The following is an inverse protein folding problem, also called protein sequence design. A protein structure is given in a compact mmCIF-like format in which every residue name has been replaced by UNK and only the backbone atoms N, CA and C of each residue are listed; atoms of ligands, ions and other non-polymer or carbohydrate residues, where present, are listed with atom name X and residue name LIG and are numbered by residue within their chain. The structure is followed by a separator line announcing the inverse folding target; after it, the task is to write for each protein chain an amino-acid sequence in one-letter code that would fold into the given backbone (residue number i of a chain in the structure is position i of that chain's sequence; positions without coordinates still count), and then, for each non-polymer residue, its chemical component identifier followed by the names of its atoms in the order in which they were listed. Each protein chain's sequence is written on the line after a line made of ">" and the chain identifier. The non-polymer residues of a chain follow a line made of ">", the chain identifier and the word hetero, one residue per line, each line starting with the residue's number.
data_IF_672098291833
#
_entry.id   IF_672098291833
#
_cell.length_a   1.000
_cell.length_b   1.000
_cell.length_c   1.000
_cell.angle_alpha   90.00
_cell.angle_beta   90.00
_cell.angle_gamma   90.00
#
_symmetry.space_group_name_H-M   'P 1'
#
loop_
_entity.id
_entity.type
_entity.pdbx_description
1 polymer ?
#
# COMPACT_ATOMS: atom_id res chain seq x y z
N UNK A 1 16.38 6.69 -22.93
CA UNK A 1 16.06 7.63 -21.42
C UNK A 1 14.89 6.93 -21.12
N UNK A 2 15.45 6.75 -19.50
CA UNK A 2 14.60 6.02 -18.06
C UNK A 2 13.40 6.47 -18.40
N UNK A 3 12.14 6.08 -18.42
CA UNK A 3 10.74 6.34 -17.89
C UNK A 3 10.59 6.16 -16.90
N UNK A 4 10.05 7.14 -15.67
CA UNK A 4 9.91 6.12 -14.46
C UNK A 4 8.03 6.93 -14.37
N UNK A 5 6.87 6.20 -14.08
CA UNK A 5 6.11 6.53 -13.36
C UNK A 5 6.16 6.05 -11.80
N UNK A 6 5.54 7.10 -10.73
CA UNK A 6 5.61 7.26 -9.87
C UNK A 6 3.68 6.74 -9.35
N UNK A 7 3.17 6.08 -8.16
CA UNK A 7 2.04 5.32 -8.43
C UNK A 7 1.55 5.54 -7.07
N UNK A 8 0.87 6.96 -6.61
CA UNK A 8 0.29 6.85 -5.33
C UNK A 8 -1.06 6.24 -4.49
N UNK A 9 -0.75 5.41 -3.51
CA UNK A 9 -1.60 4.45 -3.15
C UNK A 9 -2.20 5.02 -1.91
N UNK A 10 -3.45 3.91 -1.50
CA UNK A 10 -4.24 4.21 -0.35
C UNK A 10 -4.32 2.89 -0.25
N UNK A 11 -4.18 2.53 1.42
CA UNK A 11 -4.39 1.38 2.21
C UNK A 11 -5.40 1.28 2.32
N UNK A 12 -6.44 2.46 2.07
CA UNK A 12 -7.90 2.64 2.10
C UNK A 12 -8.59 2.45 0.97
N UNK A 13 -8.09 2.03 -0.11
CA UNK A 13 -8.62 1.81 -1.35
C UNK A 13 -9.10 0.41 -1.78
N UNK A 14 -10.79 0.28 -1.30
CA UNK A 14 -11.47 -1.03 -1.90
C UNK A 14 -11.30 -1.47 -2.88
N UNK A 15 -10.90 -0.30 -4.05
CA UNK A 15 -10.79 -0.68 -5.32
C UNK A 15 -9.44 -0.74 -6.02
N UNK A 16 -8.05 -0.38 -5.17
CA UNK A 16 -6.83 -0.45 -5.17
C UNK A 16 -6.28 -1.45 -6.06
N UNK A 17 -6.60 -2.45 -5.78
CA UNK A 17 -6.36 -4.08 -6.29
C UNK A 17 -6.55 -4.10 -7.62
N UNK A 18 -7.74 -3.56 -8.04
CA UNK A 18 -8.14 -3.58 -9.67
C UNK A 18 -7.63 -2.04 -10.64
N UNK A 19 -7.54 -1.23 -9.54
CA UNK A 19 -7.12 0.45 -10.19
C UNK A 19 -5.67 -0.34 -10.47
N UNK A 20 -4.69 -0.61 -9.83
CA UNK A 20 -3.79 -0.92 -9.65
C UNK A 20 -3.13 -2.02 -11.05
N UNK A 21 -4.29 -3.40 -11.04
CA UNK A 21 -4.08 -3.91 -11.94
C UNK A 21 -4.04 -3.49 -13.03
N UNK A 22 -5.20 -2.44 -13.53
CA UNK A 22 -5.68 -1.75 -14.97
C UNK A 22 -4.28 -0.97 -15.13
N UNK A 23 -3.66 -0.48 -14.04
CA UNK A 23 -2.50 0.60 -14.62
C UNK A 23 -1.24 -0.12 -14.64
N UNK A 24 -0.98 -1.36 -14.73
CA UNK A 24 0.28 -2.31 -14.70
C UNK A 24 -0.02 -2.86 -15.86
N UNK A 25 -1.21 -3.15 -16.47
CA UNK A 25 -1.27 -3.44 -17.55
C UNK A 25 -1.16 -2.37 -18.47
N UNK A 26 -1.69 -1.41 -18.40
CA UNK A 26 -2.10 -0.09 -19.35
C UNK A 26 -0.47 0.24 -19.17
N UNK A 27 0.66 0.13 -18.20
CA UNK A 27 2.17 0.74 -18.29
C UNK A 27 3.02 0.08 -19.14
N UNK A 28 2.69 -1.50 -18.96
CA UNK A 28 3.64 -2.79 -19.17
C UNK A 28 5.28 -2.18 -19.08
N UNK A 29 5.13 -2.19 -17.63
CA UNK A 29 6.70 -1.79 -16.65
C UNK A 29 7.62 -2.99 -17.24
N UNK A 30 9.14 -2.68 -17.76
CA UNK A 30 10.41 -3.77 -17.46
C UNK A 30 10.38 -4.13 -15.95
N UNK A 31 9.94 -2.66 -15.05
CA UNK A 31 10.40 -3.38 -13.60
C UNK A 31 9.58 -2.81 -12.75
N UNK A 32 8.84 -2.78 -11.54
CA UNK A 32 8.18 -2.59 -10.99
C UNK A 32 8.56 -2.81 -9.50
N UNK A 33 8.86 -1.37 -8.52
CA UNK A 33 9.37 -1.28 -7.31
C UNK A 33 8.54 -1.09 -6.69
N UNK A 34 8.26 -1.68 -5.39
CA UNK A 34 7.17 -1.74 -4.18
C UNK A 34 8.25 -1.09 -3.02
N UNK A 35 7.66 -0.46 -2.06
CA UNK A 35 8.07 -0.30 -0.58
C UNK A 35 8.11 -1.08 0.25
N UNK A 36 8.70 -2.36 -0.08
CA UNK A 36 8.73 -3.35 1.18
C UNK A 36 10.08 -3.94 1.03
N UNK A 37 10.65 -4.88 2.09
CA UNK A 37 11.75 -5.54 2.33
C UNK A 37 11.92 -6.55 1.01
N UNK A 38 13.01 -6.75 1.10
CA UNK A 38 13.24 -8.33 0.06
C UNK A 38 12.57 -9.68 0.60
N UNK A 39 12.18 -9.89 1.69
CA UNK A 39 12.08 -10.72 2.51
C UNK A 39 10.52 -10.82 2.92
N UNK A 40 9.61 -9.99 2.68
CA UNK A 40 8.32 -9.55 2.87
C UNK A 40 7.46 -10.01 1.59
N UNK A 41 8.33 -10.11 0.64
CA UNK A 41 7.65 -10.06 -0.79
C UNK A 41 6.80 -11.23 -0.93
N UNK A 42 6.97 -12.65 -0.12
CA UNK A 42 6.71 -13.71 -0.54
C UNK A 42 5.53 -13.44 0.64
N UNK A 43 5.98 -13.35 1.97
CA UNK A 43 5.00 -13.49 2.99
C UNK A 43 3.55 -13.03 2.83
N UNK A 44 3.76 -11.86 2.25
CA UNK A 44 2.56 -10.19 2.01
C UNK A 44 1.85 -11.18 0.87
N UNK A 45 2.19 -11.82 0.10
CA UNK A 45 1.95 -12.28 -1.46
C UNK A 45 1.12 -13.41 -0.62
N UNK A 46 1.71 -14.29 0.17
CA UNK A 46 0.78 -15.51 0.51
C UNK A 46 -0.18 -15.03 2.03
N UNK A 47 0.01 -13.56 2.49
CA UNK A 47 -0.87 -13.66 3.78
C UNK A 47 -2.28 -13.24 2.90
N UNK A 48 -2.05 -12.41 1.59
CA UNK A 48 -3.14 -11.88 0.72
C UNK A 48 -3.50 -13.12 -0.19
N UNK A 49 -3.61 -14.16 -0.56
CA UNK A 49 -3.77 -15.59 -0.55
C UNK A 49 -4.47 -16.00 0.11
N UNK A 50 -4.21 -15.97 1.41
CA UNK A 50 -4.38 -16.60 2.91
C UNK A 50 -6.01 -15.81 2.95
N UNK A 51 -5.93 -14.67 2.89
CA UNK A 51 -7.26 -13.88 3.55
C UNK A 51 -8.06 -14.35 2.39
N UNK A 52 -7.79 -14.37 0.90
CA UNK A 52 -8.53 -14.23 -0.10
C UNK A 52 -9.23 -15.98 0.33
N UNK A 53 -8.78 -16.70 0.66
CA UNK A 53 -9.28 -18.67 0.65
C UNK A 53 -10.05 -18.13 2.04
N UNK A 54 -8.97 -17.95 2.87
CA UNK A 54 -9.94 -18.58 4.32
C UNK A 54 -10.93 -17.23 4.52
N UNK A 55 -11.71 -16.64 3.73
CA UNK A 55 -12.75 -15.50 3.93
C UNK A 55 -13.56 -16.09 5.23
N UNK A 56 -14.30 -16.86 4.73
CA UNK A 56 -15.56 -17.45 5.58
C UNK A 56 -14.87 -17.39 7.30
N UNK A 57 -14.04 -18.14 7.12
CA UNK A 57 -13.32 -18.84 8.83
C UNK A 57 -12.67 -17.55 8.94
N UNK A 58 -12.11 -16.67 8.66
CA UNK A 58 -11.59 -15.16 9.15
C UNK A 58 -13.00 -14.54 9.80
N UNK A 59 -14.31 -14.37 8.64
CA UNK A 59 -15.68 -13.81 9.43
C UNK A 59 -16.25 -14.57 10.35
N UNK A 60 -15.94 -16.30 10.90
CA UNK A 60 -16.92 -16.43 11.72
C UNK A 60 -15.93 -16.44 12.82
N UNK A 61 -14.80 -15.87 12.67
CA UNK A 61 -13.64 -16.07 13.91
C UNK A 61 -13.85 -14.37 14.53
N UNK A 62 -14.23 -13.52 13.48
CA UNK A 62 -14.28 -11.84 13.73
C UNK A 62 -16.21 -12.39 14.55
N UNK A 63 -16.41 -12.65 14.13
CA UNK A 63 -17.80 -12.63 14.47
C UNK A 63 -18.57 -13.78 15.69
N UNK A 64 -17.48 -14.44 16.23
CA UNK A 64 -17.34 -14.81 17.18
C UNK A 64 -17.45 -13.86 18.50
N UNK A 65 -18.37 -13.93 19.52
CA UNK A 65 -18.95 -13.07 20.74
C UNK A 65 -17.87 -13.31 21.73
N UNK A 66 -16.82 -13.90 21.75
CA UNK A 66 -15.97 -14.16 22.64
C UNK A 66 -14.65 -12.64 22.11
N UNK A 67 -14.52 -12.29 21.14
CA UNK A 67 -13.48 -11.49 20.02
C UNK A 67 -13.73 -9.88 20.68
N UNK A 68 -15.30 -10.07 19.98
CA UNK A 68 -16.10 -8.42 20.22
C UNK A 68 -16.80 -8.65 20.87
N UNK A 69 -17.77 -7.69 21.59
CA UNK A 69 -19.09 -7.64 22.45
C UNK A 69 -20.28 -7.21 21.27
N UNK A 70 -21.43 -7.90 22.00
CA UNK A 70 -22.30 -8.10 20.74
C UNK A 70 -23.02 -6.67 20.64
N UNK A 71 -22.61 -5.56 20.95
CA UNK A 71 -22.92 -3.88 20.79
C UNK A 71 -22.06 -3.70 19.45
N UNK A 72 -20.62 -4.16 19.55
CA UNK A 72 -20.01 -3.89 18.38
C UNK A 72 -20.15 -4.24 17.28
N UNK A 73 -20.24 -6.07 17.75
CA UNK A 73 -21.20 -6.86 16.01
C UNK A 73 -21.92 -6.53 16.04
N UNK A 74 -22.64 -5.66 16.32
CA UNK A 74 -24.49 -5.06 16.06
C UNK A 74 -24.35 -4.19 14.94
N UNK A 75 -23.29 -3.76 14.65
CA UNK A 75 -22.93 -2.46 13.95
C UNK A 75 -21.33 -2.15 13.34
N UNK A 76 -21.45 -3.84 13.19
CA UNK A 76 -20.44 -4.66 12.16
C UNK A 76 -20.63 -4.82 10.79
N UNK A 77 -20.10 -4.27 9.68
CA UNK A 77 -20.46 -4.81 8.26
C UNK A 77 -19.52 -6.14 7.72
N UNK A 78 -19.72 -6.61 7.55
CA UNK A 78 -19.20 -7.79 6.97
C UNK A 78 -18.76 -7.85 5.62
N UNK A 79 -19.14 -6.84 4.75
CA UNK A 79 -18.49 -6.39 3.91
C UNK A 79 -17.35 -5.33 3.90
N UNK A 80 -17.86 -4.57 4.49
CA UNK A 80 -16.56 -3.59 4.92
C UNK A 80 -14.92 -4.38 5.50
N UNK A 81 -15.24 -5.27 6.29
CA UNK A 81 -13.67 -6.11 6.28
C UNK A 81 -13.32 -6.78 5.97
N UNK A 82 -14.42 -7.38 4.59
CA UNK A 82 -13.47 -7.65 3.49
C UNK A 82 -12.92 -7.06 2.78
N UNK A 83 -13.38 -5.85 1.98
CA UNK A 83 -12.54 -4.45 1.30
C UNK A 83 -11.73 -4.14 2.27
N UNK A 84 -11.82 -3.91 3.30
CA UNK A 84 -10.32 -3.52 4.35
C UNK A 84 -9.14 -4.51 4.23
N UNK A 85 -9.63 -6.07 4.51
CA UNK A 85 -8.48 -6.82 4.39
C UNK A 85 -8.13 -7.23 2.46
N UNK A 86 -9.05 -7.16 1.73
CA UNK A 86 -8.42 -6.86 0.52
C UNK A 86 -7.54 -5.50 -0.07
N UNK A 87 -7.58 -4.42 0.78
CA UNK A 87 -6.83 -3.54 0.67
C UNK A 87 -5.56 -3.34 1.39
N UNK A 88 -5.19 -4.10 2.10
CA UNK A 88 -4.32 -4.10 2.96
C UNK A 88 -3.56 -4.95 1.90
N UNK A 89 -1.98 -4.65 1.71
CA UNK A 89 -0.69 -5.17 1.29
C UNK A 89 -0.79 -5.38 -0.46
N UNK A 90 -1.90 -4.92 -1.38
CA UNK A 90 -2.42 -5.44 -2.27
C UNK A 90 -1.05 -4.79 -3.19
N UNK A 91 -0.69 -3.98 -3.25
CA UNK A 91 0.71 -3.75 -4.53
C UNK A 91 1.46 -4.32 -4.45
N UNK A 92 2.10 -5.46 -3.04
CA UNK A 92 2.85 -6.15 -3.30
C UNK A 92 2.44 -7.58 -4.11
N UNK A 93 0.91 -7.45 -3.56
CA UNK A 93 0.26 -8.62 -3.96
C UNK A 93 0.08 -8.95 -5.58
N UNK A 94 -0.38 -7.38 -6.04
CA UNK A 94 -0.58 -7.46 -7.32
C UNK A 94 0.29 -7.52 -8.44
N UNK A 95 1.04 -6.71 -7.87
CA UNK A 95 2.94 -6.75 -8.76
C UNK A 95 3.21 -8.00 -8.79
N UNK A 96 3.61 -8.75 -7.57
CA UNK A 96 3.57 -10.48 -7.64
C UNK A 96 3.30 -11.11 -8.24
N UNK A 97 2.31 -10.70 -8.98
CA UNK A 97 1.02 -12.13 -9.79
C UNK A 97 1.31 -11.29 -10.99
N UNK A 98 1.71 -9.94 -11.05
CA UNK A 98 2.05 -9.71 -13.00
C UNK A 98 3.38 -10.13 -13.23
N UNK A 99 4.41 -9.91 -12.13
CA UNK A 99 5.57 -10.64 -12.57
C UNK A 99 5.50 -11.91 -12.38
N UNK A 100 5.02 -12.84 -12.11
CA UNK A 100 4.77 -14.12 -12.20
C UNK A 100 3.90 -14.96 -13.43
N UNK A 101 3.30 -14.11 -14.01
CA UNK A 101 2.80 -13.82 -15.74
C UNK A 101 3.51 -13.57 -16.76
N UNK A 102 4.30 -12.52 -16.37
CA UNK A 102 5.29 -12.01 -17.20
C UNK A 102 6.80 -11.84 -16.89
N UNK A 103 7.20 -12.81 -17.20
CA UNK A 103 8.04 -13.36 -17.08
C UNK A 103 9.70 -12.36 -17.07
N UNK A 104 9.07 -11.39 -18.17
CA UNK A 104 10.13 -10.12 -18.47
C UNK A 104 10.05 -8.87 -17.79
N UNK A 105 8.91 -9.07 -16.82
CA UNK A 105 9.23 -7.79 -15.90
C UNK A 105 9.60 -8.09 -14.46
N UNK A 106 10.77 -7.28 -13.72
CA UNK A 106 11.48 -7.43 -12.63
C UNK A 106 10.33 -6.81 -11.23
N UNK A 107 10.32 -7.60 -10.26
CA UNK A 107 10.02 -7.01 -9.08
C UNK A 107 11.14 -6.76 -8.31
N UNK A 108 11.16 -5.56 -7.77
CA UNK A 108 12.13 -5.00 -7.37
C UNK A 108 11.89 -4.44 -5.32
N UNK A 109 12.19 -4.92 -4.73
CA UNK A 109 12.11 -4.11 -3.40
C UNK A 109 13.31 -3.15 -2.99
N UNK A 110 12.20 -2.03 -2.61
CA UNK A 110 13.04 -0.39 -2.53
C UNK A 110 13.01 0.00 -0.83
N UNK A 111 12.38 -0.51 -0.10
CA UNK A 111 12.47 -0.07 0.99
C UNK A 111 13.83 -0.28 2.36
N UNK A 112 13.80 0.97 2.92
CA UNK A 112 14.83 1.63 3.63
C UNK A 112 15.55 0.28 4.35
N UNK A 113 16.61 -0.47 4.85
CA UNK A 113 17.04 -1.30 5.84
C UNK A 113 16.98 -1.17 6.89
N UNK A 114 16.94 0.20 7.20
CA UNK A 114 16.82 1.00 9.48
C UNK A 114 15.70 0.72 9.13
N UNK A 115 14.76 0.61 8.64
CA UNK A 115 13.27 0.56 8.78
C UNK A 115 12.95 -0.43 9.48
N UNK A 116 13.80 -1.48 9.48
CA UNK A 116 13.64 -2.58 10.50
C UNK A 116 13.91 -2.16 11.65
N UNK A 117 12.57 -1.70 11.91
CA UNK A 117 12.66 -1.22 13.70
C UNK A 117 11.07 -1.42 13.99
N UNK A 118 11.03 -2.38 15.19
CA UNK A 118 10.07 -2.43 16.14
C UNK A 118 8.54 -2.62 15.54
N UNK A 119 7.86 -2.24 15.02
CA UNK A 119 6.38 -2.45 14.57
C UNK A 119 6.31 -4.03 14.05
N UNK A 120 6.97 -4.72 13.82
CA UNK A 120 6.39 -6.41 13.26
C UNK A 120 6.44 -7.58 13.86
N UNK A 121 7.09 -7.70 15.52
CA UNK A 121 6.89 -8.12 16.52
C UNK A 121 6.12 -7.69 17.75
N UNK A 122 5.29 -6.78 17.36
CA UNK A 122 4.49 -5.55 18.06
C UNK A 122 3.35 -6.27 18.06
N UNK A 123 2.79 -5.89 16.36
CA UNK A 123 2.03 -6.68 15.96
C UNK A 123 1.06 -7.95 16.12
N UNK A 124 2.58 -8.87 16.16
CA UNK A 124 1.92 -10.26 16.33
C UNK A 124 1.82 -10.37 18.39
N UNK A 125 2.20 -9.25 18.68
CA UNK A 125 2.12 -9.38 20.38
C UNK A 125 0.66 -8.83 20.69
N UNK A 126 0.29 -9.44 22.00
CA UNK A 126 -0.96 -8.82 22.59
C UNK A 126 -1.39 -7.09 22.61
N UNK A 127 0.05 -6.67 22.69
CA UNK A 127 -0.51 -5.17 22.55
C UNK A 127 -0.86 -4.65 20.69
N UNK A 128 -0.03 -5.14 20.35
CA UNK A 128 -0.19 -4.74 18.70
C UNK A 128 -1.45 -5.91 17.86
N UNK A 129 -1.82 -6.82 18.67
CA UNK A 129 -2.91 -6.94 18.54
C UNK A 129 -4.12 -6.14 19.08
N UNK A 130 -4.26 -5.44 19.94
CA UNK A 130 -4.96 -4.38 20.92
C UNK A 130 -4.84 -3.57 19.45
N UNK A 131 -4.10 -2.83 19.42
CA UNK A 131 -3.84 -1.59 18.52
C UNK A 131 -4.55 -2.26 16.67
N UNK A 132 -3.98 -3.37 16.50
CA UNK A 132 -4.99 -3.76 14.89
C UNK A 132 -6.14 -3.74 15.74
N UNK A 133 -6.71 -4.25 16.43
CA UNK A 133 -7.99 -4.62 16.94
C UNK A 133 -8.77 -2.96 16.70
N UNK A 134 -8.22 -2.22 17.03
CA UNK A 134 -8.95 -0.72 17.35
C UNK A 134 -9.04 -0.28 15.53
N UNK A 135 -8.28 -0.89 14.90
CA UNK A 135 -8.04 -0.73 13.21
C UNK A 135 -9.12 -1.21 12.59
N UNK A 136 -9.02 -2.62 13.08
CA UNK A 136 -10.23 -3.38 13.18
C UNK A 136 -11.59 -3.14 12.75
N UNK A 137 -11.60 -3.18 14.45
CA UNK A 137 -12.76 -2.40 14.52
C UNK A 137 -13.47 -1.26 14.33
N UNK A 138 -12.28 0.49 13.70
CA UNK A 138 -13.24 1.37 12.93
C UNK A 138 -13.65 1.04 11.37
N UNK A 139 -12.67 -0.10 10.77
CA UNK A 139 -12.84 -0.39 9.59
C UNK A 139 -14.28 -1.45 9.41
N UNK A 140 -14.41 -2.34 10.56
CA UNK A 140 -16.01 -2.90 10.77
C UNK A 140 -16.77 -2.38 10.53
N UNK A 141 -16.58 -1.12 11.49
CA UNK A 141 -17.85 0.06 11.79
C UNK A 141 -18.78 0.45 11.07
N UNK A 142 -17.00 0.76 9.79
CA UNK A 142 -17.50 1.63 8.61
C UNK A 142 -18.19 1.30 7.51
N UNK A 143 -19.23 1.71 7.08
CA UNK A 143 -20.21 0.96 5.42
C UNK A 143 -19.04 0.86 4.57
N UNK A 144 -19.51 0.23 3.33
CA UNK A 144 -18.53 0.22 2.18
C UNK A 144 -18.57 1.60 1.67
N UNK A 145 -19.52 2.50 1.75
CA UNK A 145 -19.80 3.92 1.51
C UNK A 145 -18.58 5.08 2.07
N UNK A 146 -18.77 4.49 3.27
CA UNK A 146 -18.23 5.45 4.28
C UNK A 146 -16.58 5.34 3.81
N UNK A 147 -16.30 4.14 4.08
CA UNK A 147 -14.95 3.53 2.96
C UNK A 147 -14.39 3.78 1.94
N UNK A 148 -14.82 4.12 1.35
CA UNK A 148 -15.08 4.63 -0.41
C UNK A 148 -14.71 6.29 0.27
N UNK A 149 -15.35 7.08 0.86
CA UNK A 149 -14.79 8.12 1.13
C UNK A 149 -14.23 8.59 1.95
N UNK A 150 -13.53 7.93 2.34
CA UNK A 150 -12.20 8.09 3.08
C UNK A 150 -10.94 7.69 2.50
N UNK A 151 -11.11 6.65 1.42
CA UNK A 151 -10.14 6.35 0.55
C UNK A 151 -9.64 7.50 -0.25
N UNK A 152 -10.93 8.48 -0.96
CA UNK A 152 -11.21 9.73 -1.68
C UNK A 152 -10.59 11.02 -1.17
N UNK A 153 -10.78 11.02 0.18
CA UNK A 153 -10.90 12.34 1.42
C UNK A 153 -9.24 11.80 1.25
N UNK A 154 -8.43 10.70 1.43
CA UNK A 154 -6.83 10.51 1.83
C UNK A 154 -6.06 10.60 0.42
N UNK A 155 -6.77 10.22 -1.03
CA UNK A 155 -6.00 10.47 -2.51
C UNK A 155 -5.68 12.24 -2.27
N UNK A 156 -6.97 13.17 -1.50
CA UNK A 156 -7.08 14.67 -1.93
C UNK A 156 -6.32 15.31 -0.79
N UNK A 157 -6.13 14.69 0.43
CA UNK A 157 -5.89 15.55 1.10
C UNK A 157 -4.57 15.51 1.77
N UNK A 158 -3.63 14.49 0.69
CA UNK A 158 -2.31 14.52 0.96
C UNK A 158 -1.17 15.82 0.71
N UNK A 159 -0.97 16.53 2.02
CA UNK A 159 -0.19 17.77 2.01
C UNK A 159 -0.29 17.97 3.63
N UNK A 160 -1.31 18.10 4.27
CA UNK A 160 -1.79 18.40 5.66
C UNK A 160 -1.25 17.06 6.66
N UNK A 161 -0.78 17.71 7.87
CA UNK A 161 -0.06 17.09 8.98
C UNK A 161 1.21 15.84 8.62
N UNK A 162 1.98 16.10 9.06
CA UNK A 162 2.95 15.70 9.91
C UNK A 162 3.62 16.29 10.77
N UNK A 163 4.09 15.99 11.94
CA UNK A 163 5.27 16.19 12.64
C UNK A 163 6.72 16.20 12.28
N UNK A 164 7.44 17.46 12.32
CA UNK A 164 8.62 17.12 12.30
C UNK A 164 9.57 16.51 12.15
N UNK A 165 9.32 15.04 13.20
CA UNK A 165 9.96 13.96 13.44
C UNK A 165 9.77 12.97 12.39
N UNK A 166 8.24 12.86 12.04
CA UNK A 166 8.01 12.17 11.08
C UNK A 166 8.34 12.21 9.60
N UNK A 167 8.24 13.66 9.20
CA UNK A 167 8.83 13.99 8.30
C UNK A 167 10.30 13.64 8.05
N UNK A 168 10.98 13.91 8.90
CA UNK A 168 11.97 13.08 8.93
C UNK A 168 12.62 11.81 7.92
N UNK A 169 11.92 10.88 9.15
CA UNK A 169 11.82 9.39 8.68
C UNK A 169 11.22 9.56 7.56
N UNK A 170 9.88 9.94 6.90
CA UNK A 170 9.98 9.74 5.43
C UNK A 170 10.87 10.04 4.75
N UNK A 171 11.46 11.67 4.76
CA UNK A 171 12.56 11.70 4.05
C UNK A 171 13.72 11.20 4.05
N UNK A 172 13.94 10.33 4.45
CA UNK A 172 15.33 9.52 4.84
C UNK A 172 15.15 8.29 3.87
N UNK A 173 13.69 7.60 3.90
CA UNK A 173 13.10 6.13 2.74
C UNK A 173 13.10 6.84 1.95
N UNK A 174 12.39 7.95 1.62
CA UNK A 174 12.78 8.73 0.52
C UNK A 174 13.71 8.89 -0.40
N UNK A 175 14.70 9.15 -0.04
CA UNK A 175 16.58 9.23 -0.34
C UNK A 175 17.00 8.03 -0.94
N UNK A 176 16.39 7.19 0.12
CA UNK A 176 17.25 5.96 -0.25
C UNK A 176 16.05 5.16 -1.27
N UNK A 177 15.10 5.24 -1.57
CA UNK A 177 13.91 4.90 -2.67
C UNK A 177 14.71 5.48 -3.89
N UNK A 178 14.54 7.04 -4.11
CA UNK A 178 15.39 7.39 -4.77
C UNK A 178 16.94 7.15 -5.62
N UNK A 179 17.95 6.96 -4.47
CA UNK A 179 19.15 6.39 -5.04
C UNK A 179 18.79 4.80 -5.53
N UNK A 180 18.39 3.83 -5.24
CA UNK A 180 17.34 2.81 -5.45
C UNK A 180 17.08 3.12 -7.12
N UNK A 181 16.22 3.75 -7.18
CA UNK A 181 14.85 3.57 -8.60
C UNK A 181 16.34 4.07 -9.77
N UNK A 182 17.17 4.98 -9.17
CA UNK A 182 18.03 5.48 -10.09
C UNK A 182 19.48 4.44 -10.59
N UNK A 183 19.57 3.70 -9.55
CA UNK A 183 20.87 2.18 -10.31
C UNK A 183 19.98 1.72 -11.16
N UNK A 184 18.56 1.45 -11.05
CA UNK A 184 17.92 0.46 -12.28
C UNK A 184 18.31 0.76 -13.43
N UNK A 185 18.57 -0.21 -14.20
CA UNK A 185 19.24 -0.13 -15.60
C UNK A 185 18.11 -0.10 -17.06
N UNK A 186 17.04 -0.78 -16.45
CA UNK A 186 16.04 -0.80 -17.02
C UNK A 186 14.96 0.38 -17.59
N UNK A 187 14.52 0.48 -18.70
CA UNK A 187 14.15 1.61 -19.11
C UNK A 187 12.86 1.94 -18.99
N UNK A 188 11.57 0.88 -18.59
CA UNK A 188 10.55 1.56 -18.03
C UNK A 188 10.42 1.23 -16.27
N UNK A 189 9.95 1.90 -16.01
CA UNK A 189 9.36 1.57 -14.10
C UNK A 189 8.19 2.33 -13.82
N UNK A 190 7.40 1.58 -13.20
CA UNK A 190 6.77 1.63 -11.99
C UNK A 190 7.05 0.94 -11.01
N UNK A 191 6.75 2.96 -10.04
CA UNK A 191 7.46 2.37 -8.51
C UNK A 191 6.09 2.55 -7.73
N UNK A 192 5.81 1.96 -7.14
CA UNK A 192 4.06 1.72 -6.09
C UNK A 192 4.75 2.12 -4.96
N UNK A 193 4.42 2.78 -4.48
CA UNK A 193 4.22 4.00 -3.25
C UNK A 193 2.82 4.54 -2.34
N UNK A 194 3.40 4.73 -1.06
CA UNK A 194 2.07 5.57 -0.30
C UNK A 194 1.96 6.98 -1.39
N UNK A 195 0.68 7.26 -0.89
CA UNK A 195 0.66 8.82 -1.33
C UNK A 195 1.48 9.94 -0.85
N UNK A 196 1.67 9.88 0.35
CA UNK A 196 2.29 11.21 0.92
C UNK A 196 4.39 11.11 0.50
N UNK A 197 4.77 10.22 -0.18
CA UNK A 197 6.39 9.88 -0.66
C UNK A 197 5.84 10.74 -2.08
N UNK A 198 5.02 10.84 -2.84
CA UNK A 198 4.65 11.22 -3.97
C UNK A 198 3.77 12.84 -4.00
N UNK A 199 2.76 13.02 -2.56
CA UNK A 199 2.14 14.13 -3.30
C UNK A 199 2.32 14.85 -2.29
N UNK A 200 2.88 14.65 -0.99
CA UNK A 200 3.43 15.20 0.26
C UNK A 200 4.31 16.84 0.27
N UNK A 201 3.82 17.66 1.15
CA UNK A 201 4.43 18.77 1.01
C UNK A 201 5.76 19.11 1.71
N UNK A 202 6.71 18.05 0.78
CA UNK A 202 8.25 18.25 1.40
C UNK A 202 9.10 17.58 0.08
N UNK A 203 10.37 17.82 0.26
CA UNK A 203 11.47 17.11 -0.73
C UNK A 203 11.13 16.00 -1.04
N UNK A 204 9.76 15.25 -1.68
CA UNK A 204 9.17 13.77 -1.23
C UNK A 204 10.01 13.07 -2.51
N UNK A 205 9.75 11.85 -3.08
CA UNK A 205 10.46 11.15 -3.75
C UNK A 205 10.16 11.89 -5.52
N UNK A 206 9.16 12.25 -5.44
CA UNK A 206 8.72 13.04 -7.00
C UNK A 206 9.85 14.15 -7.05
N UNK A 207 10.23 14.59 -6.03
CA UNK A 207 10.78 15.98 -6.14
C UNK A 207 12.55 15.49 -6.24
N UNK A 208 12.59 14.69 -5.57
CA UNK A 208 14.54 14.28 -5.72
C UNK A 208 14.66 13.78 -6.92
N UNK A 209 13.77 12.63 -7.40
CA UNK A 209 13.96 11.79 -8.91
C UNK A 209 13.63 13.35 -9.59
N UNK A 210 12.72 14.45 -9.71
CA UNK A 210 12.70 15.45 -10.79
C UNK A 210 14.35 16.23 -10.52
N UNK A 211 14.88 16.52 -9.54
CA UNK A 211 16.04 17.43 -8.93
C UNK A 211 17.41 16.62 -9.81
N UNK A 212 17.13 15.29 -9.86
CA UNK A 212 18.16 14.64 -10.61
C UNK A 212 18.55 14.07 -11.90
N UNK A 213 17.23 15.13 -12.58
CA UNK A 213 16.50 15.22 -13.83
C UNK A 213 16.68 13.91 -14.29
N UNK A 214 15.89 13.05 -13.62
CA UNK A 214 14.84 12.01 -14.19
C UNK A 214 13.76 12.63 -14.70
N UNK A 215 13.66 11.74 -15.86
CA UNK A 215 11.80 11.82 -16.63
C UNK A 215 11.11 11.02 -15.72
N UNK A 216 10.17 11.32 -14.85
CA UNK A 216 9.57 11.11 -14.12
C UNK A 216 8.15 11.79 -14.39
N UNK A 217 7.17 11.02 -14.22
CA UNK A 217 5.42 11.29 -13.83
C UNK A 217 5.14 10.75 -12.67
N UNK A 218 3.83 11.44 -12.00
CA UNK A 218 3.17 10.55 -11.08
C UNK A 218 1.47 10.50 -11.30
N UNK A 219 1.08 9.28 -10.48
CA UNK A 219 -0.28 9.46 -10.93
C UNK A 219 -0.97 9.23 -9.59
N UNK A 220 -2.40 9.53 -9.28
CA UNK A 220 -2.80 8.59 -8.03
C UNK A 220 -3.58 7.51 -8.58
N UNK A 221 -3.43 6.43 -7.75
CA UNK A 221 -4.05 5.37 -8.38
C UNK A 221 -5.88 5.67 -8.42
N UNK A 222 -6.46 6.39 -7.57
CA UNK A 222 -7.98 6.62 -8.08
C UNK A 222 -8.30 6.95 -9.40
N UNK A 223 -7.14 7.86 -9.85
CA UNK A 223 -7.45 8.28 -11.18
C UNK A 223 -7.35 7.53 -12.52
N UNK A 224 -7.43 6.15 -12.11
CA UNK A 224 -6.99 5.03 -13.28
C UNK A 224 -8.49 5.02 -13.88
N UNK A 225 -9.55 5.40 -12.92
CA UNK A 225 -11.07 5.32 -13.14
C UNK A 225 -11.33 6.10 -14.14
N UNK A 226 -10.70 6.98 -14.53
CA UNK A 226 -11.13 8.54 -15.16
C UNK A 226 -10.81 8.36 -16.79
N UNK A 227 -9.55 7.69 -17.05
CA UNK A 227 -8.90 6.93 -17.89
C UNK A 227 -9.47 5.59 -18.74
#
# INVERSE_FOLDING_TARGET
>A
MKEITLCGTSHLDPQGPRRLKKLIEKIKPHVITVECLPQDIENYTARHEKIIECKEKIQKRIWNPGNFSKRELGYANKDSLFLHLHSLLYEVWISSKYVQKNKKTELIPVEHPKLKGEKMKEILSDKGFQETRDTILVMILMSPKTMKKYADNDYNSVGSTNSDKKLLMVSERDEYTCKKILEIKQDKILHIGGLIHLFGNYKNLYELLKSKNANVKRIKLIDIDKE
#
